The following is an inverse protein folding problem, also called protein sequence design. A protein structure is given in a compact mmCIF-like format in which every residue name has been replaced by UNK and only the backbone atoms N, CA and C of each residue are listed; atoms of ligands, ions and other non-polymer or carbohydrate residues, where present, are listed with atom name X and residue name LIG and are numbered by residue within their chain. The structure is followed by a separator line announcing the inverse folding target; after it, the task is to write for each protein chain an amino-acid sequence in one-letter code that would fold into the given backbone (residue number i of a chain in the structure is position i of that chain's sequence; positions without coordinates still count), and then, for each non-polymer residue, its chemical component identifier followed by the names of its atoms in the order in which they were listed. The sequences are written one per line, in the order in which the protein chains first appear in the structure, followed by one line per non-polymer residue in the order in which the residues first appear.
data_IF_511169385120
#
_entry.id   IF_511169385120
#
_cell.length_a   1.000
_cell.length_b   1.000
_cell.length_c   1.000
_cell.angle_alpha   90.00
_cell.angle_beta   90.00
_cell.angle_gamma   90.00
#
_symmetry.space_group_name_H-M   'P 1'
#
loop_
_entity.id
_entity.type
_entity.pdbx_description
1 polymer ?
#
# COMPACT_ATOMS: atom_id res chain seq x y z
N UNK A 1 -24.37 -0.92 -55.10
CA UNK A 1 -25.22 -0.94 -53.48
C UNK A 1 -23.77 -0.79 -52.78
N UNK A 2 -23.83 0.31 -52.23
CA UNK A 2 -22.66 1.37 -51.25
C UNK A 2 -21.93 0.58 -50.11
N UNK A 3 -20.99 0.12 -50.46
CA UNK A 3 -20.01 0.01 -48.68
C UNK A 3 -19.71 0.60 -47.81
N UNK A 4 -20.34 1.92 -48.02
CA UNK A 4 -20.13 3.36 -47.17
C UNK A 4 -21.01 3.43 -46.36
N UNK A 5 -21.76 2.79 -45.82
CA UNK A 5 -23.02 3.37 -44.61
C UNK A 5 -22.88 2.38 -43.30
N UNK A 6 -21.86 1.38 -43.52
CA UNK A 6 -21.79 0.49 -42.17
C UNK A 6 -20.95 0.80 -41.26
N UNK A 7 -19.60 1.99 -41.61
CA UNK A 7 -18.78 2.14 -40.73
C UNK A 7 -18.96 3.42 -39.77
N UNK A 8 -20.32 4.05 -40.47
CA UNK A 8 -20.67 5.25 -39.38
C UNK A 8 -21.67 4.74 -38.18
N UNK A 9 -21.76 3.72 -38.30
CA UNK A 9 -23.15 3.53 -36.93
C UNK A 9 -22.11 2.86 -35.79
N UNK A 10 -21.15 2.13 -36.41
CA UNK A 10 -19.93 1.38 -34.81
C UNK A 10 -19.18 2.72 -34.81
N UNK A 11 -19.02 3.85 -34.92
CA UNK A 11 -18.28 4.78 -34.78
C UNK A 11 -18.93 5.61 -33.68
N UNK A 12 -20.18 5.89 -33.97
CA UNK A 12 -21.25 6.63 -33.09
C UNK A 12 -21.90 6.24 -32.10
N UNK A 13 -21.86 4.28 -32.02
CA UNK A 13 -22.00 4.00 -30.96
C UNK A 13 -20.94 3.78 -29.47
N UNK A 14 -19.37 3.88 -29.91
CA UNK A 14 -18.07 4.01 -28.92
C UNK A 14 -18.42 5.28 -28.31
N UNK A 15 -18.73 6.08 -29.37
CA UNK A 15 -18.49 8.05 -28.76
C UNK A 15 -19.81 8.27 -27.53
N UNK A 16 -20.91 7.38 -28.17
CA UNK A 16 -22.32 7.46 -27.31
C UNK A 16 -21.99 6.56 -25.66
N UNK A 17 -21.52 5.77 -25.57
CA UNK A 17 -21.10 5.26 -24.55
C UNK A 17 -19.84 5.34 -23.59
N UNK A 18 -18.92 6.23 -24.15
CA UNK A 18 -17.82 7.08 -23.35
C UNK A 18 -18.47 8.07 -22.55
N UNK A 19 -19.83 8.77 -23.75
CA UNK A 19 -20.06 10.49 -22.94
C UNK A 19 -20.96 9.72 -21.86
N UNK A 20 -21.71 8.68 -21.54
CA UNK A 20 -22.89 8.17 -20.98
C UNK A 20 -22.07 7.71 -19.73
N UNK A 21 -20.73 7.09 -19.45
CA UNK A 21 -20.10 6.43 -18.31
C UNK A 21 -19.64 7.56 -17.73
N UNK A 22 -19.34 8.93 -18.21
CA UNK A 22 -18.52 10.22 -17.78
C UNK A 22 -20.10 10.92 -17.01
N UNK A 23 -20.93 10.64 -17.56
CA UNK A 23 -22.15 11.24 -16.53
C UNK A 23 -22.41 10.41 -15.77
N UNK A 24 -22.73 9.00 -15.66
CA UNK A 24 -22.74 8.54 -14.42
C UNK A 24 -21.93 8.73 -13.73
N UNK A 25 -20.81 8.65 -13.70
CA UNK A 25 -19.48 9.13 -12.84
C UNK A 25 -19.79 10.63 -11.84
N UNK A 26 -20.29 11.45 -12.92
CA UNK A 26 -20.47 12.82 -12.26
C UNK A 26 -21.49 12.98 -11.55
N UNK A 27 -22.22 12.53 -11.72
CA UNK A 27 -23.90 12.02 -11.19
C UNK A 27 -23.76 11.26 -9.81
N UNK A 28 -22.58 10.14 -10.15
CA UNK A 28 -22.61 9.27 -8.55
C UNK A 28 -21.69 10.56 -7.17
N UNK A 29 -20.94 10.98 -8.03
CA UNK A 29 -20.04 11.88 -7.02
C UNK A 29 -20.75 12.77 -6.45
N UNK A 30 -21.91 13.50 -7.37
CA UNK A 30 -22.95 14.85 -6.63
C UNK A 30 -23.62 14.19 -5.75
N UNK A 31 -24.14 13.26 -5.78
CA UNK A 31 -25.50 12.26 -4.64
C UNK A 31 -24.19 11.72 -3.88
N UNK A 32 -22.82 11.18 -3.42
CA UNK A 32 -21.93 10.99 -2.63
C UNK A 32 -21.50 12.78 -1.72
N UNK A 33 -21.19 13.79 -2.13
CA UNK A 33 -21.44 14.82 -1.90
C UNK A 33 -22.70 15.12 -1.34
N UNK A 34 -23.47 15.12 -1.51
CA UNK A 34 -24.98 15.26 -0.74
C UNK A 34 -25.15 14.07 0.17
N UNK A 35 -24.11 13.13 0.53
CA UNK A 35 -25.02 12.18 1.45
C UNK A 35 -25.96 11.32 0.93
N UNK A 36 -26.52 11.06 -0.45
CA UNK A 36 -27.47 10.43 -1.00
C UNK A 36 -27.39 9.26 -1.19
N UNK A 37 -27.58 7.59 -0.17
CA UNK A 37 -26.87 6.91 -0.23
C UNK A 37 -28.12 6.13 -0.99
N UNK A 38 -28.86 6.55 -0.93
CA UNK A 38 -30.36 5.70 -1.55
C UNK A 38 -30.15 6.07 -3.41
N UNK A 39 -30.29 7.31 -3.40
CA UNK A 39 -29.94 7.48 -4.91
C UNK A 39 -28.57 7.20 -5.45
N UNK A 40 -27.52 7.12 -4.58
CA UNK A 40 -26.40 6.34 -4.73
C UNK A 40 -26.17 4.97 -5.26
N UNK A 41 -27.00 4.16 -4.93
CA UNK A 41 -27.71 2.92 -5.00
C UNK A 41 -28.60 2.37 -6.29
N UNK A 42 -29.55 3.85 -6.29
CA UNK A 42 -30.57 3.35 -7.85
C UNK A 42 -29.41 3.86 -8.96
N UNK A 43 -28.71 5.03 -8.88
CA UNK A 43 -27.75 5.51 -10.05
C UNK A 43 -26.80 4.39 -10.28
N UNK A 44 -26.21 3.96 -9.52
CA UNK A 44 -25.55 2.38 -9.48
C UNK A 44 -26.17 0.91 -10.42
N UNK A 45 -27.32 0.99 -10.12
CA UNK A 45 -28.17 -0.33 -11.13
C UNK A 45 -28.83 0.15 -11.85
N UNK A 46 -28.69 1.03 -12.36
CA UNK A 46 -29.13 2.09 -13.45
C UNK A 46 -27.92 1.98 -14.37
N UNK A 47 -27.24 2.69 -14.03
CA UNK A 47 -25.40 2.86 -14.58
C UNK A 47 -25.17 1.20 -15.22
N UNK A 48 -25.30 0.10 -14.42
CA UNK A 48 -25.12 -1.09 -14.57
C UNK A 48 -25.92 -1.75 -15.74
N UNK A 49 -26.91 -1.36 -15.99
CA UNK A 49 -28.15 -2.02 -16.69
C UNK A 49 -28.15 -0.92 -18.10
N UNK A 50 -27.68 -0.09 -18.30
CA UNK A 50 -27.10 0.63 -19.40
C UNK A 50 -26.16 0.24 -19.90
N UNK A 51 -24.44 0.15 -18.91
CA UNK A 51 -23.30 0.02 -19.42
C UNK A 51 -22.39 -1.01 -18.36
N UNK A 52 -22.93 -1.93 -18.17
CA UNK A 52 -21.73 -2.86 -17.57
C UNK A 52 -20.41 -3.02 -17.59
N UNK A 53 -20.17 -2.39 -18.88
CA UNK A 53 -18.80 -2.45 -19.48
C UNK A 53 -17.76 -1.29 -19.40
N UNK A 54 -18.45 -0.51 -18.41
CA UNK A 54 -17.74 0.65 -18.16
C UNK A 54 -16.93 0.68 -16.79
N UNK A 55 -15.29 0.60 -16.79
CA UNK A 55 -14.09 0.63 -15.72
C UNK A 55 -14.81 1.07 -14.65
N UNK A 56 -15.46 2.74 -14.47
CA UNK A 56 -16.03 3.31 -13.70
C UNK A 56 -17.09 2.84 -12.83
N UNK A 57 -17.77 2.10 -13.26
CA UNK A 57 -18.94 1.51 -12.39
C UNK A 57 -18.62 1.00 -11.31
N UNK A 58 -17.15 -0.06 -11.70
CA UNK A 58 -16.96 -0.78 -10.63
C UNK A 58 -16.46 0.24 -9.30
N UNK A 59 -15.28 0.82 -9.46
CA UNK A 59 -14.79 1.57 -8.61
C UNK A 59 -15.99 2.65 -7.78
N UNK A 60 -17.01 2.72 -8.46
CA UNK A 60 -18.12 3.72 -7.86
C UNK A 60 -18.94 2.16 -6.91
N UNK A 61 -19.33 1.14 -7.02
CA UNK A 61 -19.46 0.03 -6.54
C UNK A 61 -18.66 -0.27 -5.58
N UNK A 62 -17.86 0.08 -5.63
CA UNK A 62 -16.32 -0.43 -4.66
C UNK A 62 -16.61 0.54 -3.24
N UNK A 63 -16.23 1.72 -3.92
CA UNK A 63 -16.27 2.99 -3.37
C UNK A 63 -17.47 3.25 -2.26
N UNK A 64 -18.96 2.91 -2.89
CA UNK A 64 -20.17 2.57 -2.47
C UNK A 64 -20.29 1.94 -0.85
N UNK A 65 -19.83 0.72 -1.72
CA UNK A 65 -19.67 -0.08 -0.38
C UNK A 65 -18.37 -0.56 0.49
N UNK A 66 -17.17 0.31 0.10
CA UNK A 66 -16.41 0.44 1.22
C UNK A 66 -17.67 1.25 2.72
N UNK A 67 -17.62 2.96 1.83
CA UNK A 67 -18.45 3.71 2.68
C UNK A 67 -19.35 3.52 3.67
N UNK A 68 -20.36 2.51 2.83
CA UNK A 68 -21.08 2.02 4.02
C UNK A 68 -20.63 1.01 4.66
N UNK A 69 -19.45 -0.09 4.71
CA UNK A 69 -18.58 -0.70 5.68
C UNK A 69 -18.56 0.12 6.85
N UNK A 70 -17.40 0.89 6.82
CA UNK A 70 -16.91 1.99 8.17
C UNK A 70 -18.68 2.45 8.72
N UNK A 71 -17.89 2.03 9.93
CA UNK A 71 -18.96 2.48 11.37
C UNK A 71 -18.06 2.35 12.40
N UNK A 72 -18.64 4.18 12.74
CA UNK A 72 -17.98 4.51 13.97
C UNK A 72 -18.73 4.40 15.16
N UNK A 73 -18.11 4.07 16.59
CA UNK A 73 -18.26 3.15 17.55
C UNK A 73 -17.38 4.75 18.82
N UNK A 74 -17.90 4.37 20.13
CA UNK A 74 -17.45 5.22 21.31
C UNK A 74 -16.30 3.68 21.60
N UNK A 75 -15.57 3.80 22.43
CA UNK A 75 -14.78 3.34 22.76
C UNK A 75 -14.21 3.78 24.43
N UNK A 76 -14.22 2.87 25.15
CA UNK A 76 -13.86 2.93 26.46
C UNK A 76 -12.93 1.48 27.07
N UNK A 77 -11.83 1.62 27.44
CA UNK A 77 -10.65 1.19 27.99
C UNK A 77 -9.23 1.97 28.09
N UNK A 78 -8.48 1.19 28.18
CA UNK A 78 -7.02 2.09 28.61
C UNK A 78 -5.99 2.25 27.51
N UNK A 79 -6.57 2.08 26.46
CA UNK A 79 -5.56 1.94 24.92
C UNK A 79 -6.03 3.65 24.50
N UNK A 80 -6.66 4.47 25.17
CA UNK A 80 -7.14 5.27 24.44
C UNK A 80 -6.22 7.12 25.06
N UNK A 81 -5.10 6.48 25.54
CA UNK A 81 -4.12 7.32 25.93
C UNK A 81 -3.36 8.53 24.89
N UNK A 82 -3.06 8.00 23.68
CA UNK A 82 -2.46 8.61 22.72
C UNK A 82 -3.78 8.44 21.23
N UNK A 83 -5.19 8.36 21.92
CA UNK A 83 -6.38 8.98 20.24
C UNK A 83 -7.02 10.04 20.50
N UNK A 84 -6.46 10.89 22.15
CA UNK A 84 -7.21 12.32 22.11
C UNK A 84 -8.61 11.77 22.63
N UNK A 85 -8.62 11.23 23.77
CA UNK A 85 -10.01 10.58 24.49
C UNK A 85 -10.19 11.40 25.89
N UNK A 86 -11.05 11.52 25.82
CA UNK A 86 -11.69 11.92 27.48
C UNK A 86 -10.95 10.87 28.26
N UNK A 87 -10.39 11.36 29.46
CA UNK A 87 -9.82 10.79 30.80
C UNK A 87 -10.99 10.77 31.77
N UNK A 88 -10.84 9.12 31.84
CA UNK A 88 -11.95 8.54 32.94
C UNK A 88 -11.09 8.50 34.40
N UNK A 89 -11.73 9.40 35.58
CA UNK A 89 -10.86 9.29 36.60
C UNK A 89 -11.88 8.73 37.61
N UNK A 90 -11.01 8.09 38.72
CA UNK A 90 -11.99 7.45 39.68
C UNK A 90 -11.96 9.06 40.53
N UNK A 91 -13.39 8.30 41.65
CA UNK A 91 -13.59 9.66 42.42
C UNK A 91 -12.88 8.98 43.67
N UNK A 92 -12.54 9.77 44.56
CA UNK A 92 -11.71 9.88 45.76
C UNK A 92 -10.61 8.62 45.40
N UNK A 93 -9.70 8.81 44.46
CA UNK A 93 -8.34 8.22 44.29
C UNK A 93 -7.28 9.38 44.57
N UNK A 94 -6.30 8.96 45.29
CA UNK A 94 -5.19 9.79 45.96
C UNK A 94 -3.99 9.54 44.50
N UNK A 95 -4.55 8.60 43.53
CA UNK A 95 -4.02 8.28 42.10
C UNK A 95 -4.61 9.26 40.67
N UNK A 96 -3.70 10.09 40.18
CA UNK A 96 -3.88 10.91 39.59
C UNK A 96 -3.86 10.25 37.78
N UNK A 97 -3.71 9.26 38.03
CA UNK A 97 -3.60 8.57 36.67
C UNK A 97 -5.23 7.94 36.13
N UNK A 98 -5.29 8.20 34.69
CA UNK A 98 -6.48 7.41 34.17
C UNK A 98 -6.84 6.33 34.39
N UNK A 99 -8.21 5.97 34.50
CA UNK A 99 -8.61 4.56 34.77
C UNK A 99 -9.01 4.30 33.60
N UNK A 100 -9.51 4.62 32.62
CA UNK A 100 -9.57 4.39 31.12
C UNK A 100 -9.93 6.02 30.81
N UNK A 101 -9.81 5.95 29.14
CA UNK A 101 -9.68 6.94 27.93
C UNK A 101 -11.83 6.32 27.44
N UNK A 102 -12.11 7.93 26.94
CA UNK A 102 -13.21 7.44 25.87
C UNK A 102 -12.72 7.78 25.12
N UNK A 103 -12.58 7.56 23.68
CA UNK A 103 -12.52 7.82 22.59
C UNK A 103 -13.34 7.08 21.26
N UNK A 104 -13.05 8.08 20.16
CA UNK A 104 -14.40 7.86 18.71
C UNK A 104 -12.97 6.54 18.13
N UNK A 105 -13.69 5.59 17.89
CA UNK A 105 -12.74 4.56 16.85
C UNK A 105 -13.86 4.28 15.48
N UNK A 106 -13.46 3.42 14.66
CA UNK A 106 -14.12 2.98 13.45
C UNK A 106 -13.75 1.59 13.40
N UNK A 107 -14.59 1.19 12.78
CA UNK A 107 -14.17 -0.34 11.96
C UNK A 107 -15.39 -0.59 11.03
N UNK A 108 -14.40 -1.82 10.00
CA UNK A 108 -15.19 -2.09 8.81
C UNK A 108 -16.05 -3.48 9.06
N UNK A 109 -17.75 -3.36 8.79
CA UNK A 109 -18.73 -4.17 8.33
C UNK A 109 -17.99 -5.12 7.63
N UNK A 110 -17.73 -6.59 8.19
CA UNK A 110 -16.90 -7.40 7.53
C UNK A 110 -18.15 -7.80 5.93
N UNK A 111 -19.11 -8.10 6.43
CA UNK A 111 -19.90 -8.42 5.20
C UNK A 111 -20.13 -7.32 4.18
N UNK A 112 -20.59 -6.07 4.37
CA UNK A 112 -20.63 -5.04 3.82
C UNK A 112 -19.38 -4.90 2.84
N UNK A 113 -18.21 -5.07 3.77
CA UNK A 113 -16.73 -4.61 2.80
C UNK A 113 -16.49 -6.14 1.73
N UNK A 114 -17.20 -7.17 2.12
CA UNK A 114 -17.08 -8.58 0.99
C UNK A 114 -17.51 -7.83 -0.20
N UNK A 115 -18.74 -7.17 -0.20
CA UNK A 115 -19.60 -7.07 -1.52
C UNK A 115 -18.74 -5.62 -2.14
N UNK A 116 -17.94 -5.00 -1.35
CA UNK A 116 -16.55 -4.11 -2.13
C UNK A 116 -15.46 -4.70 -2.84
N UNK A 117 -15.68 -5.96 -1.93
CA UNK A 117 -14.26 -6.58 -2.98
C UNK A 117 -14.82 -7.34 -3.96
N UNK A 118 -15.74 -7.79 -3.52
CA UNK A 118 -16.80 -8.74 -4.92
C UNK A 118 -16.89 -7.85 -6.40
N UNK A 119 -17.37 -6.42 -6.26
CA UNK A 119 -17.53 -5.56 -7.05
C UNK A 119 -15.62 -5.32 -7.95
N UNK A 120 -15.01 -4.78 -7.05
CA UNK A 120 -13.91 -4.48 -7.28
C UNK A 120 -13.13 -5.59 -8.13
N UNK A 121 -13.50 -6.75 -7.74
CA UNK A 121 -12.91 -8.24 -7.95
C UNK A 121 -13.16 -8.52 -9.36
N UNK A 122 -14.73 -8.27 -9.88
CA UNK A 122 -15.77 -8.05 -11.27
C UNK A 122 -14.95 -7.02 -11.77
N UNK A 123 -14.35 -5.70 -11.44
CA UNK A 123 -13.35 -4.37 -11.93
C UNK A 123 -12.35 -5.31 -12.36
N UNK A 124 -11.90 -6.07 -11.85
CA UNK A 124 -9.99 -6.23 -12.19
C UNK A 124 -9.96 -7.28 -13.36
N UNK A 125 -11.27 -8.32 -12.82
CA UNK A 125 -11.05 -9.23 -14.33
C UNK A 125 -11.76 -8.65 -15.77
N UNK A 126 -12.43 -7.92 -15.84
CA UNK A 126 -12.33 -7.39 -17.04
C UNK A 126 -11.79 -6.55 -17.25
N UNK A 127 -11.36 -5.37 -16.61
CA UNK A 127 -10.16 -3.88 -16.96
C UNK A 127 -8.96 -4.52 -16.01
N UNK A 128 -7.95 -5.63 -16.64
CA UNK A 128 -6.70 -6.29 -16.00
C UNK A 128 -5.49 -5.28 -15.38
N UNK A 129 -5.79 -4.80 -16.16
CA UNK A 129 -4.71 -3.53 -16.61
C UNK A 129 -5.01 -2.48 -15.63
N UNK A 130 -6.05 -2.05 -14.81
CA UNK A 130 -6.50 -1.06 -14.05
C UNK A 130 -5.88 -1.15 -12.92
N UNK A 131 -4.50 -0.73 -12.42
CA UNK A 131 -3.78 -0.66 -11.46
C UNK A 131 -4.87 0.09 -10.10
N UNK A 132 -5.07 1.07 -10.67
CA UNK A 132 -6.32 2.14 -9.40
C UNK A 132 -7.21 0.83 -8.99
N UNK A 133 -7.60 -0.17 -9.25
CA UNK A 133 -8.26 -0.97 -8.70
C UNK A 133 -7.82 -1.67 -8.08
N UNK A 134 -6.47 -2.74 -8.52
CA UNK A 134 -5.84 -3.44 -7.41
C UNK A 134 -5.06 -2.89 -6.19
N UNK A 135 -4.52 -1.61 -6.59
CA UNK A 135 -4.24 -0.96 -5.17
C UNK A 135 -5.86 -0.22 -4.27
N UNK A 136 -6.73 0.05 -4.66
CA UNK A 136 -7.82 -0.08 -3.92
C UNK A 136 -8.37 -1.23 -3.61
N UNK A 137 -8.00 -2.00 -3.68
CA UNK A 137 -8.38 -3.30 -2.87
C UNK A 137 -7.22 -3.53 -2.05
N UNK A 138 -6.07 -3.41 -2.22
CA UNK A 138 -4.65 -3.71 -1.43
C UNK A 138 -4.81 -2.56 -0.29
N UNK A 139 -4.81 -1.67 -0.48
CA UNK A 139 -5.63 -0.71 0.21
C UNK A 139 -6.20 -1.06 1.76
N UNK A 140 -7.72 -1.24 0.94
CA UNK A 140 -8.74 -2.48 1.89
C UNK A 140 -8.41 -3.31 2.83
N UNK A 141 -7.58 -3.93 2.34
CA UNK A 141 -7.02 -5.11 2.75
C UNK A 141 -6.09 -4.10 4.36
N UNK A 142 -5.64 -3.35 4.20
CA UNK A 142 -4.44 -2.57 4.90
C UNK A 142 -5.15 -2.24 5.95
N UNK A 143 -6.20 -1.27 5.78
CA UNK A 143 -7.35 -0.75 6.46
C UNK A 143 -7.92 -1.65 7.21
N UNK A 144 -8.64 -2.50 7.14
CA UNK A 144 -8.86 -3.95 7.31
C UNK A 144 -8.07 -4.74 8.24
N UNK A 145 -6.77 -4.32 8.69
CA UNK A 145 -5.58 -5.28 9.23
C UNK A 145 -5.90 -6.45 8.94
N UNK A 146 -6.29 -6.90 7.69
CA UNK A 146 -6.23 -8.03 6.99
C UNK A 146 -5.09 -8.59 6.01
N UNK A 147 -3.53 -8.52 7.05
CA UNK A 147 -2.59 -8.04 6.17
C UNK A 147 -2.06 -9.66 5.29
N UNK A 148 -2.90 -11.03 5.87
CA UNK A 148 -2.44 -11.92 4.75
C UNK A 148 -2.76 -11.70 3.37
N UNK A 149 -4.71 -11.51 3.19
CA UNK A 149 -4.72 -11.27 1.93
C UNK A 149 -4.11 -9.63 1.37
N UNK A 150 -4.26 -8.61 1.92
CA UNK A 150 -3.30 -7.61 1.60
C UNK A 150 -1.81 -7.92 0.73
N UNK A 151 -0.86 -9.01 1.49
CA UNK A 151 0.06 -9.58 0.95
C UNK A 151 -0.35 -9.94 -0.03
N UNK A 152 -1.48 -11.05 -0.32
CA UNK A 152 -1.88 -11.67 -1.71
C UNK A 152 -2.14 -11.01 -2.48
N UNK A 153 -2.65 -10.05 -2.41
CA UNK A 153 -3.21 -9.35 -3.26
C UNK A 153 -1.88 -8.34 -3.70
N UNK A 154 -0.76 -8.18 -3.10
CA UNK A 154 0.50 -7.41 -3.56
C UNK A 154 0.80 -8.44 -4.51
N UNK A 155 1.53 -9.67 -4.26
CA UNK A 155 2.04 -10.87 -4.92
C UNK A 155 1.08 -11.00 -6.07
N UNK A 156 0.05 -11.31 -6.18
CA UNK A 156 -1.09 -11.36 -7.18
C UNK A 156 -0.38 -10.07 -8.44
N UNK A 157 -0.51 -9.07 -7.88
CA UNK A 157 -0.57 -7.57 -8.58
C UNK A 157 1.08 -7.51 -9.45
N UNK A 158 1.91 -7.95 -8.23
CA UNK A 158 3.14 -8.13 -8.81
C UNK A 158 3.58 -9.08 -9.91
N UNK A 159 2.75 -10.50 -9.49
CA UNK A 159 2.76 -11.26 -10.64
C UNK A 159 2.30 -11.32 -12.22
N UNK A 160 1.19 -10.49 -12.02
CA UNK A 160 0.61 -9.77 -13.07
C UNK A 160 1.36 -8.70 -14.26
N UNK A 161 2.11 -8.01 -13.21
CA UNK A 161 2.75 -6.96 -14.19
C UNK A 161 4.08 -7.70 -14.87
N UNK A 162 4.09 -8.48 -14.38
CA UNK A 162 4.86 -9.71 -15.46
C UNK A 162 4.46 -10.37 -16.80
N UNK A 163 3.60 -10.45 -16.78
CA UNK A 163 2.18 -10.77 -17.84
C UNK A 163 2.20 -9.66 -19.00
N UNK A 164 1.52 -8.51 -17.52
CA UNK A 164 1.13 -7.11 -18.70
C UNK A 164 2.06 -6.10 -19.03
N UNK A 165 3.25 -6.80 -18.65
CA UNK A 165 4.63 -5.97 -19.07
C UNK A 165 4.49 -4.37 -19.02
N UNK A 166 4.14 -4.04 -17.27
CA UNK A 166 3.56 -2.80 -16.74
C UNK A 166 3.08 -1.93 -17.97
N UNK A 167 2.25 -2.57 -18.61
CA UNK A 167 1.46 -1.57 -18.96
C UNK A 167 -0.28 -0.96 -18.21
N UNK A 168 0.32 -0.70 -17.08
CA UNK A 168 -0.60 -0.13 -16.21
C UNK A 168 -1.63 0.89 -16.96
N UNK A 169 -2.71 1.48 -16.74
CA UNK A 169 -3.42 2.24 -16.75
C UNK A 169 -4.27 2.83 -15.28
N UNK A 170 -4.51 3.98 -14.99
CA UNK A 170 -5.01 4.62 -13.67
C UNK A 170 -6.54 5.04 -14.23
N UNK A 171 -7.04 5.94 -13.38
CA UNK A 171 -8.36 6.43 -13.41
C UNK A 171 -8.86 7.19 -14.82
N UNK A 172 -9.70 6.77 -15.24
CA UNK A 172 -10.77 6.62 -16.73
C UNK A 172 -9.50 5.83 -17.56
N UNK A 173 -9.12 4.89 -16.97
CA UNK A 173 -7.80 3.78 -18.05
C UNK A 173 -7.02 4.61 -18.80
N UNK A 174 -6.45 5.67 -18.42
CA UNK A 174 -5.29 6.51 -19.15
C UNK A 174 -4.35 5.63 -18.84
N UNK A 175 -2.99 5.86 -19.58
CA UNK A 175 -1.89 4.90 -19.11
C UNK A 175 -0.80 5.91 -18.21
N UNK A 176 -0.42 5.26 -17.33
CA UNK A 176 0.89 5.78 -16.66
C UNK A 176 1.70 6.26 -17.61
N UNK A 177 2.68 7.65 -17.36
CA UNK A 177 3.89 7.86 -18.05
C UNK A 177 4.91 6.74 -17.56
N UNK A 178 5.24 6.87 -15.93
CA UNK A 178 6.26 5.60 -16.12
C UNK A 178 6.00 4.62 -15.10
N UNK A 179 5.25 3.48 -15.65
CA UNK A 179 3.88 2.93 -14.96
C UNK A 179 4.77 1.55 -14.40
N UNK A 180 6.28 1.10 -14.35
CA UNK A 180 6.95 0.46 -13.78
C UNK A 180 7.50 1.47 -12.64
N UNK A 181 8.25 2.38 -12.37
CA UNK A 181 8.44 2.78 -11.66
C UNK A 181 7.38 3.44 -10.35
N UNK A 182 5.98 3.85 -10.87
CA UNK A 182 5.21 4.15 -10.22
C UNK A 182 4.77 2.84 -9.59
N UNK A 183 4.81 1.66 -9.90
CA UNK A 183 4.21 0.54 -9.49
C UNK A 183 5.12 0.18 -8.00
N UNK A 184 6.46 0.44 -8.36
CA UNK A 184 7.49 -0.22 -7.85
C UNK A 184 7.26 0.50 -6.23
N UNK A 185 7.57 1.89 -6.74
CA UNK A 185 7.27 2.58 -5.51
C UNK A 185 6.24 2.73 -4.59
N UNK A 186 4.95 2.52 -5.11
CA UNK A 186 3.76 1.75 -4.50
C UNK A 186 4.13 0.91 -3.98
N UNK A 187 4.79 -0.68 -4.26
CA UNK A 187 5.08 -1.44 -3.81
C UNK A 187 6.17 -1.08 -2.13
N UNK A 188 7.01 -0.46 -2.33
CA UNK A 188 7.98 0.19 -1.16
C UNK A 188 6.72 0.64 -0.41
N UNK A 189 5.87 1.66 -0.15
CA UNK A 189 5.00 2.37 0.63
C UNK A 189 4.23 1.58 1.09
N UNK A 190 3.92 -0.01 0.67
CA UNK A 190 3.09 -0.69 1.13
C UNK A 190 4.06 -1.83 2.24
N UNK A 191 5.16 -2.00 1.85
CA UNK A 191 6.26 -2.62 2.75
C UNK A 191 7.02 -2.14 3.88
N UNK A 192 6.28 -0.48 3.63
CA UNK A 192 7.09 0.63 4.77
C UNK A 192 5.29 0.44 5.99
N UNK A 193 4.83 0.27 5.23
CA UNK A 193 3.14 0.38 5.95
C UNK A 193 3.23 -0.77 6.71
N UNK A 194 4.13 -2.58 6.56
CA UNK A 194 3.86 -3.15 7.50
C UNK A 194 5.02 -3.25 8.29
N UNK A 195 6.19 -2.97 7.95
CA UNK A 195 7.28 -2.58 8.53
C UNK A 195 6.69 -1.69 10.36
N UNK A 196 6.00 -0.88 9.68
CA UNK A 196 5.75 0.92 10.84
C UNK A 196 4.55 -0.13 11.93
N UNK A 197 4.07 -1.47 11.47
CA UNK A 197 2.73 -2.16 12.59
C UNK A 197 3.53 -2.57 13.78
N UNK A 198 5.21 -2.46 13.75
CA UNK A 198 6.09 -3.22 14.39
C UNK A 198 5.88 -4.71 14.73
N UNK A 199 5.11 -5.41 14.13
CA UNK A 199 4.66 -6.51 14.66
C UNK A 199 5.47 -7.84 13.70
N UNK A 200 6.44 -8.54 14.95
CA UNK A 200 7.03 -9.40 14.14
C UNK A 200 5.98 -11.12 13.45
N UNK A 201 5.09 -11.02 13.31
CA UNK A 201 4.23 -12.28 12.74
C UNK A 201 4.43 -11.58 11.21
N UNK A 202 4.47 -10.26 10.91
CA UNK A 202 4.33 -10.09 9.43
C UNK A 202 5.59 -9.67 8.88
N UNK A 203 6.90 -10.18 9.63
CA UNK A 203 8.05 -10.42 8.74
C UNK A 203 7.75 -11.43 7.79
N UNK A 204 7.36 -12.56 8.01
CA UNK A 204 7.26 -13.02 6.45
C UNK A 204 6.67 -12.78 5.51
N UNK A 205 5.27 -12.01 5.76
CA UNK A 205 4.90 -11.39 4.71
C UNK A 205 5.78 -10.18 3.99
N UNK A 206 6.44 -9.67 4.33
CA UNK A 206 7.28 -8.45 4.27
C UNK A 206 8.26 -9.37 3.37
N UNK A 207 9.16 -10.77 3.84
CA UNK A 207 9.86 -11.65 2.89
C UNK A 207 9.38 -11.82 1.47
N UNK A 208 8.03 -12.48 1.67
CA UNK A 208 7.21 -12.90 0.66
C UNK A 208 7.29 -11.88 -0.37
N UNK A 209 6.73 -10.42 0.00
CA UNK A 209 6.52 -9.41 -1.15
C UNK A 209 8.05 -8.89 -2.03
N UNK A 210 8.94 -9.02 -0.90
CA UNK A 210 10.40 -8.56 -1.61
C UNK A 210 10.71 -9.73 -2.47
N UNK A 211 10.96 -10.98 -2.20
CA UNK A 211 11.18 -12.31 -2.85
C UNK A 211 10.10 -11.88 -4.21
N UNK A 212 8.94 -11.76 -3.84
CA UNK A 212 8.40 -11.91 -5.34
C UNK A 212 8.95 -10.48 -6.51
N UNK A 213 8.95 -9.18 -5.47
CA UNK A 213 9.54 -8.64 -6.25
C UNK A 213 10.96 -8.73 -6.84
N UNK A 214 11.87 -9.26 -6.52
CA UNK A 214 12.74 -9.60 -6.86
C UNK A 214 13.22 -10.77 -7.51
N UNK A 215 12.27 -11.58 -7.81
CA UNK A 215 11.81 -12.44 -9.05
C UNK A 215 11.54 -11.93 -10.34
N UNK A 216 11.15 -10.84 -10.67
CA UNK A 216 10.70 -10.18 -11.96
C UNK A 216 11.63 -8.72 -12.14
N UNK A 217 12.17 -8.23 -10.67
CA UNK A 217 13.09 -7.08 -10.85
C UNK A 217 14.08 -7.36 -9.95
N UNK A 218 15.07 -8.29 -10.37
CA UNK A 218 16.44 -8.93 -9.44
C UNK A 218 16.89 -8.07 -9.20
N UNK A 219 17.20 -6.38 -9.74
CA UNK A 219 18.57 -5.23 -8.89
C UNK A 219 17.25 -3.99 -8.50
N UNK A 220 16.24 -4.39 -8.21
CA UNK A 220 15.49 -2.93 -7.25
C UNK A 220 16.05 -2.97 -5.94
N UNK A 221 16.75 -1.90 -5.54
CA UNK A 221 17.47 -1.93 -4.48
C UNK A 221 16.31 -1.33 -3.13
N UNK A 222 15.30 -1.25 -3.24
CA UNK A 222 14.29 -0.89 -2.35
C UNK A 222 14.22 -2.71 -1.78
N UNK A 223 13.92 -3.32 -2.76
CA UNK A 223 13.41 -4.99 -2.39
C UNK A 223 14.57 -5.78 -2.11
N UNK A 224 16.24 -5.84 -2.34
CA UNK A 224 17.12 -6.15 -1.80
C UNK A 224 17.40 -5.63 0.13
N UNK A 225 16.74 -4.28 -0.07
CA UNK A 225 17.20 -3.84 1.51
C UNK A 225 15.77 -4.11 2.15
N UNK A 226 14.61 -4.43 1.68
CA UNK A 226 13.43 -5.10 2.64
C UNK A 226 13.48 -6.41 3.01
N UNK A 227 14.75 -6.70 1.74
CA UNK A 227 14.59 -8.59 2.69
C UNK A 227 15.60 -8.77 3.81
N UNK A 228 17.08 -7.82 3.59
CA UNK A 228 17.99 -7.54 4.17
C UNK A 228 17.16 -7.34 5.83
N UNK A 229 16.35 -6.41 6.14
CA UNK A 229 15.53 -6.01 7.18
C UNK A 229 14.53 -7.26 7.97
N UNK A 230 14.28 -7.95 6.73
CA UNK A 230 13.54 -8.77 7.24
C UNK A 230 14.62 -9.82 8.04
N UNK A 231 15.66 -10.67 7.27
CA UNK A 231 16.35 -11.41 8.04
C UNK A 231 17.67 -10.51 9.14
N UNK A 232 17.44 -9.44 9.13
CA UNK A 232 17.89 -8.74 10.23
C UNK A 232 17.21 -9.01 11.88
N UNK A 233 16.02 -8.54 11.28
CA UNK A 233 15.21 -9.27 12.61
C UNK A 233 14.77 -10.55 12.95
N UNK A 234 14.78 -11.39 11.91
CA UNK A 234 15.36 -12.71 12.32
C UNK A 234 16.40 -13.03 12.77
N UNK A 235 17.53 -12.42 13.18
CA UNK A 235 18.86 -12.09 13.09
C UNK A 235 19.71 -13.36 12.40
N UNK A 236 19.62 -13.51 11.26
CA UNK A 236 19.77 -14.12 10.22
C UNK A 236 21.26 -13.29 9.60
N UNK A 237 21.91 -12.80 10.02
CA UNK A 237 22.65 -11.49 9.64
C UNK A 237 23.81 -11.49 8.76
N UNK A 238 24.47 -13.14 7.99
CA UNK A 238 24.87 -13.38 6.88
C UNK A 238 23.90 -13.67 5.68
N UNK A 239 22.03 -14.14 5.50
CA UNK A 239 21.48 -13.88 4.90
C UNK A 239 21.24 -12.33 4.55
N UNK A 240 21.08 -11.84 5.39
CA UNK A 240 20.59 -10.19 5.40
C UNK A 240 22.07 -9.45 4.22
N UNK A 241 23.03 -9.65 4.69
CA UNK A 241 24.33 -9.08 4.26
C UNK A 241 24.36 -8.91 2.78
N UNK A 242 23.84 -10.60 2.44
CA UNK A 242 24.00 -10.62 1.05
C UNK A 242 23.21 -9.90 -0.20
N UNK A 243 21.89 -9.83 0.25
CA UNK A 243 20.98 -8.51 -1.17
C UNK A 243 21.77 -7.25 -0.81
N UNK A 244 22.42 -6.82 0.15
CA UNK A 244 22.75 -5.48 0.74
C UNK A 244 24.08 -5.53 -0.30
N UNK A 245 25.48 -6.44 -0.15
CA UNK A 245 26.34 -5.95 -0.59
C UNK A 245 25.85 -6.14 -2.60
N UNK A 246 25.04 -6.94 -2.82
CA UNK A 246 24.03 -6.76 -4.18
C UNK A 246 23.55 -5.30 -4.36
N UNK A 247 23.17 -4.75 -3.56
CA UNK A 247 22.90 -3.59 -4.06
C UNK A 247 23.71 -2.41 -4.06
N UNK A 248 24.67 -2.72 -2.89
CA UNK A 248 25.79 -1.65 -2.85
C UNK A 248 26.36 -1.56 -3.93
N UNK A 249 27.01 -2.79 -4.91
CA UNK A 249 27.13 -2.83 -6.38
C UNK A 249 26.22 -2.19 -7.36
N UNK A 250 25.02 -2.17 -7.23
CA UNK A 250 24.66 -1.20 -8.23
C UNK A 250 24.36 -0.05 -7.76
N UNK A 251 24.29 0.69 -6.60
CA UNK A 251 24.18 2.05 -6.22
C UNK A 251 25.73 1.90 -5.28
N UNK A 252 26.40 1.97 -5.23
CA UNK A 252 27.83 2.51 -4.19
C UNK A 252 27.63 3.80 -3.21
N UNK A 253 27.29 4.70 -3.68
CA UNK A 253 26.82 5.91 -3.00
C UNK A 253 25.62 6.11 -2.32
N UNK A 254 24.47 4.90 -2.19
CA UNK A 254 23.19 4.91 -1.44
C UNK A 254 23.90 4.87 -0.35
N UNK A 255 23.15 6.02 0.64
CA UNK A 255 23.91 6.09 1.99
C UNK A 255 22.77 5.16 2.60
N UNK A 256 21.40 4.56 2.37
CA UNK A 256 20.53 3.83 2.96
C UNK A 256 21.23 2.48 2.91
N UNK A 257 21.62 1.88 1.56
CA UNK A 257 22.05 0.89 1.66
C UNK A 257 23.53 0.81 2.32
N UNK A 258 24.19 1.65 2.31
CA UNK A 258 25.49 1.54 3.16
C UNK A 258 25.21 1.29 4.98
N UNK A 259 24.08 2.10 5.27
CA UNK A 259 23.85 2.42 6.36
C UNK A 259 23.49 1.03 6.75
N UNK A 260 22.07 0.59 6.47
CA UNK A 260 21.87 -0.65 6.40
C UNK A 260 23.32 -2.41 6.34
N UNK A 261 23.93 -1.48 5.51
CA UNK A 261 25.40 -2.74 5.94
C UNK A 261 26.03 -2.59 6.86
N UNK A 262 26.42 -1.32 7.16
CA UNK A 262 26.52 -0.82 8.89
C UNK A 262 26.08 -1.39 9.61
N UNK A 263 24.17 -1.60 9.65
CA UNK A 263 24.08 -2.01 10.89
C UNK A 263 23.96 -3.54 11.09
N UNK A 264 23.67 -4.37 10.02
CA UNK A 264 24.35 -5.94 9.79
C UNK A 264 25.73 -6.12 10.28
N UNK A 265 26.47 -5.29 9.82
CA UNK A 265 28.22 -6.19 10.51
C UNK A 265 27.84 -5.45 12.38
N UNK A 266 27.72 -4.37 12.69
CA UNK A 266 27.36 -4.10 13.82
C UNK A 266 26.45 -5.37 14.55
N UNK A 267 25.59 -5.80 14.30
CA UNK A 267 24.52 -6.78 14.69
C UNK A 267 25.18 -8.42 14.64
N UNK A 268 25.98 -8.60 13.65
CA UNK A 268 26.88 -9.61 13.70
C UNK A 268 27.86 -9.80 14.49
N UNK A 269 28.33 -8.23 15.05
CA UNK A 269 29.61 -8.18 16.13
C UNK A 269 30.84 -7.90 15.24
N UNK A 270 31.10 -7.56 13.62
CA UNK A 270 31.88 -7.23 13.19
C UNK A 270 32.26 -5.50 12.99
N UNK A 271 32.90 -5.47 13.78
CA UNK A 271 33.09 -3.93 14.47
C UNK A 271 33.68 -3.62 13.47
N UNK A 272 34.59 -3.98 12.74
CA UNK A 272 35.58 -3.45 11.76
C UNK A 272 34.75 -2.86 10.37
N UNK A 273 34.21 -4.26 10.14
CA UNK A 273 33.36 -3.21 9.11
C UNK A 273 32.33 -2.80 9.53
N UNK A 274 31.55 -2.56 10.21
CA UNK A 274 30.89 -1.97 10.66
C UNK A 274 31.04 -0.53 10.83
N UNK A 275 32.24 -0.06 11.37
CA UNK A 275 32.88 1.23 11.29
C UNK A 275 33.07 1.56 9.79
N UNK A 276 33.71 0.95 8.78
CA UNK A 276 33.86 1.50 7.46
C UNK A 276 32.28 1.40 6.96
N UNK A 277 31.42 0.95 6.84
CA UNK A 277 30.29 1.51 6.45
C UNK A 277 29.29 2.45 7.24
N UNK A 278 29.79 3.12 8.25
CA UNK A 278 28.94 3.89 9.12
C UNK A 278 30.01 5.24 8.51
N UNK A 279 31.30 5.22 8.26
CA UNK A 279 32.26 6.19 7.79
C UNK A 279 31.70 6.61 6.31
N UNK A 280 31.25 5.34 5.26
CA UNK A 280 30.68 5.67 4.23
C UNK A 280 29.20 6.24 4.10
N UNK A 281 28.41 6.05 4.86
CA UNK A 281 27.12 6.67 5.00
C UNK A 281 27.34 8.13 5.86
N UNK A 282 28.22 8.25 6.50
CA UNK A 282 28.85 9.99 6.89
C UNK A 282 29.29 10.39 5.42
N UNK A 283 29.83 9.80 4.65
CA UNK A 283 30.24 10.32 3.48
C UNK A 283 29.38 10.73 2.47
N UNK A 284 28.58 9.69 1.75
CA UNK A 284 27.16 9.77 1.08
C UNK A 284 26.22 10.58 1.41
N UNK A 285 25.54 10.56 2.58
CA UNK A 285 24.28 10.70 3.04
C UNK A 285 24.10 12.19 3.54
N UNK A 286 22.53 12.40 3.73
CA UNK A 286 21.80 13.52 4.16
C UNK A 286 22.32 13.86 5.89
N UNK A 287 21.93 14.93 6.46
CA UNK A 287 22.30 15.09 7.28
C UNK A 287 21.70 14.15 8.68
N UNK A 288 20.58 14.04 8.17
CA UNK A 288 19.92 12.73 9.36
C UNK A 288 20.29 11.48 9.46
N UNK A 289 21.17 11.18 8.03
CA UNK A 289 21.60 9.89 8.10
C UNK A 289 23.33 10.34 8.21
N UNK A 290 23.86 11.35 8.40
CA UNK A 290 25.16 11.61 9.08
C UNK A 290 24.96 11.88 10.32
N UNK A 291 24.41 11.69 11.33
CA UNK A 291 23.89 12.24 12.97
C UNK A 291 23.74 10.73 13.06
N UNK A 292 22.78 10.08 12.74
CA UNK A 292 22.88 8.83 13.30
C UNK A 292 23.81 8.03 12.60
N UNK A 293 24.81 7.75 11.87
CA UNK A 293 25.96 7.20 11.97
C UNK A 293 27.40 7.74 12.85
N UNK A 294 27.10 9.05 12.92
CA UNK A 294 27.95 9.34 14.28
C UNK A 294 27.47 9.10 15.51
N UNK A 295 26.61 8.91 15.62
CA UNK A 295 25.93 8.37 17.17
C UNK A 295 26.36 6.62 17.26
N UNK A 296 26.18 5.77 15.98
CA UNK A 296 26.40 4.63 16.09
C UNK A 296 28.14 4.67 16.11
N UNK A 297 28.89 5.55 15.55
CA UNK A 297 30.28 4.88 15.49
C UNK A 297 30.91 5.79 16.95
N UNK A 298 30.29 6.16 18.03
CA UNK A 298 30.15 6.47 18.98
C UNK A 298 30.08 5.65 20.23
N UNK A 299 28.83 4.66 20.07
CA UNK A 299 28.67 3.77 20.87
C UNK A 299 29.57 2.51 20.73
N UNK A 300 30.05 2.32 19.08
CA UNK A 300 31.06 1.36 18.88
C UNK A 300 32.06 1.67 19.67
N UNK A 301 32.89 3.14 19.74
CA UNK A 301 33.65 3.12 20.72
C UNK A 301 34.25 3.16 21.57
N UNK A 302 32.60 2.80 22.89
CA UNK A 302 32.64 3.06 24.01
C UNK A 302 32.47 1.28 24.32
N UNK A 303 31.91 0.24 23.43
CA UNK A 303 32.33 -0.72 23.67
C UNK A 303 33.52 -1.98 22.83
#
# INVERSE_FOLDING_TARGET
MNKKTTWLIFGFILLLTQGCGQSYKKQFNELVSKSDTLGQKKLLQKWEQVNSNDPELYVAYFNFYVRKSKKSIVRIDSDGKDKGGYQVMKEDSSVKEPVAYIYGDSYFDRGILQSAIEYIDRGIKKFPNRLDMRFGKIYMYGQANDYEKFTDEIIQTINYSATNKNKWTWKDSKPLDSPQQFFLSALQDYQVQLYETEKDELLGNMGRIAETVLKYYPDHIESLSNLSVVFMLQKQYDKGLAPLLKAEKLNPKDHIVLSNIAQAYKLKGDKKNAIKYYELTIKYGDEQAVDYAKSQLEELKKN
#
